data_IF_278633789013
#
_entry.id   IF_278633789013
#
_cell.length_a   1.000
_cell.length_b   1.000
_cell.length_c   1.000
_cell.angle_alpha   90.00
_cell.angle_beta   90.00
_cell.angle_gamma   90.00
#
_symmetry.space_group_name_H-M   'P 1'
#
loop_
_entity.id
_entity.type
_entity.pdbx_description
1 polymer ?
#
# COMPACT_ATOMS: atom_id res chain seq x y z
N UNK A 1 5.39 -11.65 -1.90
CA UNK A 1 4.71 -11.55 -0.75
C UNK A 1 3.27 -10.57 -1.10
N UNK A 2 2.36 -10.72 -0.18
CA UNK A 2 1.10 -10.08 -0.62
C UNK A 2 1.48 -8.35 0.05
N UNK A 3 0.52 -7.68 -0.23
CA UNK A 3 0.61 -5.93 -0.38
C UNK A 3 -0.80 -5.77 -0.59
N UNK A 4 -1.28 -5.12 0.69
CA UNK A 4 -2.89 -4.28 0.74
C UNK A 4 -2.66 -3.13 0.89
N UNK A 5 -2.96 -2.27 -0.21
CA UNK A 5 -3.24 -1.02 0.20
C UNK A 5 -4.72 -0.57 -0.39
N UNK A 6 -5.24 0.13 0.69
CA UNK A 6 -6.44 0.25 0.56
C UNK A 6 -7.32 -1.20 0.39
N UNK A 7 -7.83 -0.87 -0.70
CA UNK A 7 -9.06 -2.12 -1.95
C UNK A 7 -8.29 -2.97 -3.16
N UNK A 8 -6.76 -2.70 -3.08
CA UNK A 8 -5.75 -3.14 -4.01
C UNK A 8 -5.05 -4.40 -3.32
N UNK A 9 -4.57 -5.48 -3.94
CA UNK A 9 -4.03 -6.34 -3.62
C UNK A 9 -2.73 -6.37 -4.65
N UNK A 10 -1.36 -6.57 -4.60
CA UNK A 10 -0.28 -6.18 -5.45
C UNK A 10 0.94 -7.60 -4.78
N UNK A 11 1.35 -8.41 -5.62
CA UNK A 11 2.59 -9.62 -5.26
C UNK A 11 3.44 -8.67 -5.43
N UNK A 12 4.11 -9.08 -4.41
CA UNK A 12 5.90 -8.53 -4.24
C UNK A 12 6.46 -9.18 -3.87
N UNK A 13 7.33 -9.42 -4.92
CA UNK A 13 8.52 -10.99 -4.61
C UNK A 13 9.48 -10.68 -3.32
N UNK A 14 10.20 -9.75 -4.18
CA UNK A 14 11.31 -9.50 -2.76
C UNK A 14 11.13 -7.36 -2.75
N UNK A 15 10.55 -7.21 -1.19
CA UNK A 15 10.43 -5.87 -1.19
C UNK A 15 11.63 -4.77 -1.56
N UNK A 16 12.69 -5.28 -0.71
CA UNK A 16 14.21 -4.54 -0.94
C UNK A 16 14.76 -4.36 -2.33
N UNK A 17 14.83 -5.80 -2.69
CA UNK A 17 15.14 -5.42 -4.35
C UNK A 17 14.08 -4.65 -5.36
N UNK A 18 12.76 -5.06 -5.04
CA UNK A 18 12.37 -4.40 -5.78
C UNK A 18 12.25 -2.26 -5.40
N UNK A 19 12.38 -2.07 -4.34
CA UNK A 19 12.45 -0.80 -3.87
C UNK A 19 14.08 -0.42 -4.59
N UNK A 20 15.50 -1.60 -4.46
CA UNK A 20 16.50 -0.98 -4.97
C UNK A 20 16.67 -0.28 -6.24
N UNK A 21 15.53 -0.72 -7.17
CA UNK A 21 15.88 -1.06 -8.67
C UNK A 21 14.67 0.25 -9.26
N UNK A 22 13.99 0.63 -8.29
CA UNK A 22 12.99 1.67 -8.24
C UNK A 22 12.23 2.73 -7.89
N UNK A 23 13.44 2.73 -6.44
CA UNK A 23 13.04 4.38 -5.81
C UNK A 23 13.85 5.54 -6.78
N UNK A 24 14.39 5.27 -6.94
CA UNK A 24 14.39 7.01 -8.11
C UNK A 24 13.57 7.02 -9.14
N UNK A 25 12.96 5.98 -10.17
CA UNK A 25 11.58 6.55 -10.25
C UNK A 25 10.24 7.07 -9.91
N UNK A 26 10.42 5.99 -8.46
CA UNK A 26 8.99 6.36 -7.90
C UNK A 26 9.32 7.85 -7.67
N UNK A 27 10.50 8.49 -7.03
CA UNK A 27 10.92 9.80 -6.32
C UNK A 27 10.40 10.04 -5.35
N UNK A 28 10.80 9.09 -4.56
CA UNK A 28 10.68 8.97 -2.98
C UNK A 28 11.92 9.89 -2.09
N UNK A 29 13.06 10.03 -3.03
CA UNK A 29 14.37 10.13 -2.09
C UNK A 29 15.05 9.00 -1.84
N UNK A 30 16.29 9.18 -1.70
CA UNK A 30 16.96 7.87 -1.08
C UNK A 30 16.62 7.40 0.21
N UNK A 31 15.66 6.21 -0.35
CA UNK A 31 14.91 4.90 1.11
C UNK A 31 16.02 4.87 1.62
N UNK A 32 17.63 4.39 1.98
CA UNK A 32 18.11 3.64 2.90
C UNK A 32 18.53 5.15 4.13
N UNK A 33 18.60 6.00 3.51
CA UNK A 33 18.56 7.24 4.86
C UNK A 33 17.10 7.74 5.37
N UNK A 34 16.35 7.09 4.46
CA UNK A 34 15.16 7.60 4.73
C UNK A 34 14.76 7.05 6.11
N UNK A 35 13.92 7.87 6.80
CA UNK A 35 12.96 7.39 8.05
C UNK A 35 11.50 6.60 7.92
N UNK A 36 10.41 5.87 8.88
CA UNK A 36 9.29 5.53 8.19
C UNK A 36 8.35 6.81 8.37
N UNK A 37 8.83 7.89 9.20
CA UNK A 37 7.44 8.76 9.03
C UNK A 37 7.36 9.29 7.70
N UNK A 38 8.89 9.50 7.29
CA UNK A 38 9.47 10.05 6.01
C UNK A 38 8.75 9.55 4.92
N UNK A 39 8.72 8.10 4.78
CA UNK A 39 7.84 6.99 3.39
C UNK A 39 6.36 7.59 3.78
N UNK A 40 5.77 7.01 5.34
CA UNK A 40 4.86 7.45 4.81
C UNK A 40 4.20 8.54 4.26
N UNK A 41 4.72 9.82 4.89
CA UNK A 41 4.53 11.01 4.01
C UNK A 41 4.65 11.53 3.13
N UNK A 42 5.73 10.79 2.64
CA UNK A 42 5.55 10.48 1.00
C UNK A 42 4.27 9.49 0.23
N UNK A 43 4.44 8.61 0.92
CA UNK A 43 3.08 7.70 0.11
C UNK A 43 1.50 8.61 0.24
N UNK A 44 1.65 9.23 1.54
CA UNK A 44 0.19 9.66 1.66
C UNK A 44 -0.17 10.77 0.59
N UNK A 45 1.13 11.32 0.57
CA UNK A 45 0.99 12.41 -0.84
C UNK A 45 0.61 12.33 -1.96
N UNK A 46 1.34 10.64 -2.53
CA UNK A 46 0.62 10.40 -3.78
C UNK A 46 -0.32 10.08 -3.83
N UNK A 47 -0.48 9.12 -2.62
CA UNK A 47 -2.10 8.51 -2.59
C UNK A 47 -3.52 9.77 -2.44
N UNK A 48 -2.91 11.17 -1.93
CA UNK A 48 -3.81 11.69 -1.82
C UNK A 48 -4.12 12.77 -3.45
N UNK A 49 -2.91 12.80 -4.29
CA UNK A 49 -3.11 13.40 -5.34
C UNK A 49 -3.80 12.49 -6.19
N UNK A 50 -3.96 11.11 -6.14
CA UNK A 50 -4.61 10.37 -7.06
C UNK A 50 -5.88 10.28 -6.54
N UNK A 51 -6.18 10.05 -5.30
CA UNK A 51 -7.63 10.91 -4.82
C UNK A 51 -8.35 11.78 -5.21
N UNK A 52 -7.50 13.17 -4.99
CA UNK A 52 -7.96 14.23 -5.22
C UNK A 52 -8.35 14.35 -7.30
N UNK A 53 -7.74 13.80 -7.77
CA UNK A 53 -7.91 13.71 -9.54
C UNK A 53 -8.35 12.30 -9.82
N UNK A 54 -9.23 11.72 -8.65
CA UNK A 54 -10.08 10.43 -8.97
C UNK A 54 -9.39 9.83 -9.99
N UNK A 55 -8.01 9.46 -10.11
CA UNK A 55 -7.35 8.45 -10.74
C UNK A 55 -7.01 7.18 -10.03
N UNK A 56 -7.08 5.90 -10.72
CA UNK A 56 -6.88 4.93 -10.08
C UNK A 56 -5.21 4.18 -9.92
N UNK A 57 -4.43 4.15 -8.40
CA UNK A 57 -3.54 3.85 -8.57
C UNK A 57 -3.11 2.21 -9.45
N UNK A 58 -2.62 2.30 -10.05
CA UNK A 58 -2.08 1.43 -11.29
C UNK A 58 -1.08 0.18 -10.45
N UNK A 59 -1.11 -0.88 -10.69
CA UNK A 59 -0.72 -2.63 -9.66
C UNK A 59 0.87 -1.75 -9.95
N UNK A 60 1.80 -1.39 -10.46
CA UNK A 60 3.07 -1.09 -10.45
C UNK A 60 3.15 0.21 -9.29
N UNK A 61 2.73 1.23 -9.87
CA UNK A 61 2.91 1.93 -8.37
C UNK A 61 2.51 1.45 -6.79
N UNK A 62 0.85 0.84 -6.95
CA UNK A 62 1.22 0.05 -5.86
C UNK A 62 1.93 -0.89 -5.05
N UNK A 63 2.67 -1.56 -6.02
CA UNK A 63 4.13 -2.34 -6.26
C UNK A 63 5.09 -1.92 -5.21
N UNK A 64 5.79 -0.26 -6.01
CA UNK A 64 6.65 0.81 -5.84
C UNK A 64 6.30 0.99 -4.19
N UNK A 65 5.54 1.77 -4.11
CA UNK A 65 4.58 2.39 -2.49
C UNK A 65 4.66 1.70 -1.79
N UNK A 66 4.35 0.14 -2.13
CA UNK A 66 3.97 -0.95 -1.21
C UNK A 66 5.49 -1.82 -0.60
N UNK A 67 6.52 -1.25 -1.42
CA UNK A 67 8.28 -1.84 -1.33
C UNK A 67 8.43 -1.20 -0.28
N UNK A 68 8.09 0.21 -0.60
CA UNK A 68 8.85 1.27 0.59
C UNK A 68 8.04 1.34 1.88
N UNK A 69 6.99 0.87 1.76
CA UNK A 69 6.20 1.35 3.20
C UNK A 69 6.92 -0.37 4.03
N UNK A 70 6.81 -1.36 3.04
CA UNK A 70 7.35 -2.82 4.10
C UNK A 70 8.43 -2.44 4.28
N UNK A 71 9.10 -2.02 3.82
CA UNK A 71 10.78 -1.61 3.82
C UNK A 71 11.15 -1.06 4.99
N UNK A 72 10.18 -0.08 5.29
CA UNK A 72 10.57 1.14 6.38
C UNK A 72 10.12 0.93 7.44
N UNK A 73 8.33 -0.04 8.13
CA UNK A 73 7.21 -0.61 8.50
C UNK A 73 7.35 -1.59 9.08
N UNK A 74 7.78 -2.80 8.14
CA UNK A 74 7.55 -4.04 8.32
C UNK A 74 5.86 -4.32 8.02
N UNK A 75 5.06 -3.40 7.89
CA UNK A 75 3.78 -3.66 7.46
C UNK A 75 3.67 -4.22 6.42
N UNK A 76 2.76 -5.24 6.30
CA UNK A 76 2.42 -5.77 4.79
C UNK A 76 0.58 -5.29 4.23
N UNK A 77 0.25 -4.11 4.84
CA UNK A 77 -1.05 -3.87 4.58
C UNK A 77 -1.34 -2.24 5.26
N UNK A 78 -1.77 -1.28 4.18
CA UNK A 78 -1.86 0.03 4.71
C UNK A 78 -3.22 0.75 4.10
N UNK A 79 -3.65 1.41 5.00
CA UNK A 79 -4.99 2.06 4.70
C UNK A 79 -4.79 3.40 4.77
N UNK A 80 -5.23 4.16 3.52
CA UNK A 80 -5.13 5.61 3.64
C UNK A 80 -6.94 6.05 3.58
N UNK A 81 -7.45 6.50 4.53
CA UNK A 81 -8.83 6.84 4.89
C UNK A 81 -8.87 8.41 3.80
N UNK A 82 -9.91 8.01 2.77
CA UNK A 82 -10.08 9.02 1.75
C UNK A 82 -11.50 9.81 2.23
N UNK A 83 -11.62 10.84 2.80
CA UNK A 83 -13.00 11.64 2.64
C UNK A 83 -13.13 12.90 2.30
N UNK A 84 -14.27 13.64 1.26
CA UNK A 84 -14.25 14.52 0.61
C UNK A 84 -12.79 15.36 -0.10
N UNK A 85 -12.01 13.70 -0.83
CA UNK A 85 -10.75 14.58 -1.56
C UNK A 85 -9.67 14.55 -0.46
N UNK A 86 -9.67 14.59 0.61
CA UNK A 86 -8.66 14.86 1.69
C UNK A 86 -8.28 13.28 2.34
N UNK A 87 -7.15 12.82 2.21
CA UNK A 87 -6.13 11.79 2.75
C UNK A 87 -6.12 11.55 4.53
N UNK A 88 -6.39 10.87 5.03
CA UNK A 88 -6.35 11.09 6.95
C UNK A 88 -5.08 10.71 6.79
N UNK A 89 -4.83 10.33 8.30
CA UNK A 89 -3.48 9.34 9.00
C UNK A 89 -3.58 7.98 8.27
N UNK A 90 -2.73 7.99 7.93
CA UNK A 90 -2.71 6.57 7.75
C UNK A 90 -2.92 5.17 8.92
N UNK A 91 -3.04 4.48 8.07
CA UNK A 91 -3.16 2.66 9.56
C UNK A 91 -2.50 1.93 8.97
N UNK A 92 -1.93 1.32 9.45
CA UNK A 92 -0.53 0.05 9.18
C UNK A 92 -1.23 -1.25 10.24
N UNK A 93 -1.20 -2.18 9.92
CA UNK A 93 -0.87 -3.75 10.32
C UNK A 93 -0.13 -4.46 9.52
N UNK A 94 -0.05 -5.47 9.94
CA UNK A 94 0.76 -6.96 9.45
C UNK A 94 -0.55 -7.99 9.65
N UNK A 95 -1.36 -8.36 8.00
CA UNK A 95 -1.99 -8.89 8.29
C UNK A 95 -1.15 -10.40 7.65
N UNK A 96 -2.28 -11.84 8.40
CA UNK A 96 -1.86 -13.07 8.05
C UNK A 96 -1.62 -13.25 6.65
N UNK A 97 -0.74 -13.93 5.85
CA UNK A 97 -0.38 -14.20 4.45
C UNK A 97 -1.90 -14.96 3.84
N UNK A 98 -2.93 -15.70 4.76
CA UNK A 98 -3.38 -16.88 4.57
C UNK A 98 -5.17 -15.44 4.04
N UNK A 99 -5.04 -14.74 4.92
CA UNK A 99 -6.10 -13.63 4.84
C UNK A 99 -5.81 -12.87 3.61
N UNK A 100 -4.70 -12.56 3.08
CA UNK A 100 -4.38 -11.83 2.04
C UNK A 100 -4.55 -12.62 0.18
N UNK A 101 -4.10 -14.05 0.70
CA UNK A 101 -4.25 -14.72 -0.32
C UNK A 101 -5.93 -14.87 -0.41
N UNK A 102 -6.56 -14.99 0.47
CA UNK A 102 -8.04 -14.91 0.13
C UNK A 102 -8.54 -13.98 -0.51
N UNK A 103 -8.44 -12.59 -0.19
CA UNK A 103 -8.67 -11.44 -0.13
C UNK A 103 -8.45 -11.20 -1.99
N UNK A 104 -7.30 -11.32 -2.40
CA UNK A 104 -6.74 -11.54 -3.78
C UNK A 104 -7.27 -12.57 -4.84
N UNK A 105 -7.52 -13.99 -3.77
CA UNK A 105 -8.93 -14.81 -4.52
C UNK A 105 -10.37 -14.80 -4.86
N UNK A 106 -10.50 -13.66 -3.99
CA UNK A 106 -11.61 -13.22 -4.01
C UNK A 106 -11.61 -11.70 -5.36
N UNK A 107 -10.72 -10.98 -5.36
CA UNK A 107 -11.29 -10.19 -5.96
C UNK A 107 -10.51 -10.53 -7.68
N UNK A 108 -9.82 -11.73 -7.49
CA UNK A 108 -8.90 -12.14 -9.14
C UNK A 108 -10.89 -13.32 -9.66
N UNK A 109 -11.16 -13.74 -8.81
CA UNK A 109 -12.71 -14.68 -9.04
C UNK A 109 -13.71 -14.20 -9.17
N UNK A 110 -13.77 -12.89 -8.53
CA UNK A 110 -15.49 -12.70 -8.24
C UNK A 110 -15.72 -11.18 -8.88
N UNK A 111 -14.34 -10.56 -9.11
CA UNK A 111 -14.43 -8.68 -8.99
C UNK A 111 -14.65 -8.55 -7.84
N UNK A 112 -14.64 -8.92 -6.63
CA UNK A 112 -14.79 -7.76 -5.33
C UNK A 112 -14.07 -7.61 -4.72
N UNK A 113 -13.77 -6.14 -4.88
CA UNK A 113 -12.72 -5.49 -4.47
C UNK A 113 -12.33 -5.92 -2.51
N UNK A 114 -11.27 -6.28 -2.04
CA UNK A 114 -11.17 -5.81 -0.81
C UNK A 114 -12.54 -5.05 0.22
N UNK A 115 -12.92 -5.38 0.84
CA UNK A 115 -13.62 -4.40 1.65
C UNK A 115 -12.99 -4.56 2.95
N UNK A 116 -12.65 -2.99 3.38
CA UNK A 116 -12.03 -2.01 3.68
C UNK A 116 -12.46 -2.58 5.58
N UNK A 117 -13.76 -2.08 5.49
CA UNK A 117 -14.65 -2.06 6.86
C UNK A 117 -14.54 -3.53 7.80
N UNK A 118 -14.60 -4.38 6.61
CA UNK A 118 -14.62 -5.97 7.27
C UNK A 118 -12.74 -6.26 7.44
N UNK A 119 -11.62 -5.91 7.18
CA UNK A 119 -10.53 -6.08 7.47
C UNK A 119 -10.14 -4.94 8.43
N UNK A 120 -10.18 -3.56 8.74
CA UNK A 120 -9.97 -2.84 9.21
C UNK A 120 -9.94 -3.36 11.11
N UNK A 121 -11.23 -3.97 11.62
CA UNK A 121 -11.71 -4.48 12.64
C UNK A 121 -11.11 -5.63 12.77
N UNK A 122 -10.43 -6.13 12.12
CA UNK A 122 -9.91 -7.55 12.15
C UNK A 122 -7.67 -7.29 12.60
N UNK A 123 -7.77 -6.09 12.53
CA UNK A 123 -6.27 -5.70 12.58
C UNK A 123 -5.96 -4.85 13.86
N UNK A 124 -6.80 -4.83 14.87
CA UNK A 124 -6.74 -4.56 16.53
C UNK A 124 -5.91 -5.68 17.09
#
# INVERSE_FOLDING_TARGET
>A
MLFLLNDKIAEIDIPEIHLSKRWKSLGCGDPYGMRARDALDFVTRVVADHVREGIPIDTVLIQDLGSLIIAKTGANAALFPAQDGNVSEPRLTILPEAILRTLKQRADQEGTLPNIEEIWPLAA
#
